data_IF_716127078498
#
_entry.id   IF_716127078498
#
_cell.length_a   1.000
_cell.length_b   1.000
_cell.length_c   1.000
_cell.angle_alpha   90.00
_cell.angle_beta   90.00
_cell.angle_gamma   90.00
#
_symmetry.space_group_name_H-M   'P 1'
#
loop_
_entity.id
_entity.type
_entity.pdbx_description
1 polymer ?
#
# COMPACT_ATOMS: atom_id res chain seq x y z
N UNK A 1 2.31 -10.87 -46.56
CA UNK A 1 2.92 -10.35 -45.21
C UNK A 1 1.55 -9.98 -44.02
N UNK A 2 2.07 -10.80 -43.48
CA UNK A 2 0.78 -10.70 -42.03
C UNK A 2 1.32 -10.07 -41.08
N UNK A 3 1.67 -8.49 -40.65
CA UNK A 3 1.60 -8.27 -39.59
C UNK A 3 1.19 -8.77 -38.50
N UNK A 4 1.77 -9.64 -37.33
CA UNK A 4 1.50 -9.92 -36.06
C UNK A 4 1.37 -9.26 -35.42
N UNK A 5 1.09 -8.05 -34.68
CA UNK A 5 1.31 -7.31 -33.95
C UNK A 5 0.67 -8.28 -32.24
N UNK A 6 1.72 -8.68 -31.72
CA UNK A 6 1.83 -9.37 -30.39
C UNK A 6 1.84 -8.35 -29.31
N UNK A 7 0.45 -8.15 -28.57
CA UNK A 7 0.12 -7.63 -27.50
C UNK A 7 0.76 -7.86 -26.99
N UNK A 8 1.78 -7.10 -25.92
CA UNK A 8 2.44 -7.71 -24.76
C UNK A 8 1.75 -6.71 -23.57
N UNK A 9 0.57 -7.49 -23.35
CA UNK A 9 -0.56 -7.21 -21.81
C UNK A 9 0.86 -7.12 -21.02
N UNK A 10 1.28 -5.99 -20.57
CA UNK A 10 2.70 -6.02 -19.41
C UNK A 10 1.73 -6.08 -18.23
N UNK A 11 1.58 -7.39 -17.82
CA UNK A 11 1.12 -7.40 -16.24
C UNK A 11 1.87 -7.24 -15.19
N UNK A 12 1.40 -5.57 -15.13
CA UNK A 12 2.23 -4.93 -13.69
C UNK A 12 1.57 -4.25 -13.20
N UNK A 13 0.14 -5.22 -12.06
CA UNK A 13 -0.19 -4.71 -11.04
C UNK A 13 -0.59 -5.93 -10.68
N UNK A 14 -0.19 -6.94 -9.48
CA UNK A 14 -0.72 -7.81 -8.58
C UNK A 14 -1.80 -7.09 -7.80
N UNK A 15 -2.26 -5.92 -7.86
CA UNK A 15 -3.20 -5.19 -6.69
C UNK A 15 -3.04 -6.22 -5.52
N UNK A 16 -3.92 -5.72 -4.84
CA UNK A 16 -4.18 -6.40 -3.10
C UNK A 16 -4.00 -7.61 -2.90
N UNK A 17 -2.96 -8.45 -2.12
CA UNK A 17 -3.13 -9.67 -1.59
C UNK A 17 -3.59 -10.03 -0.69
N UNK A 18 -4.28 -10.60 -0.42
CA UNK A 18 -5.26 -11.38 0.76
C UNK A 18 -4.55 -11.83 2.15
N UNK A 19 -4.34 -11.64 3.23
CA UNK A 19 -3.74 -11.91 4.31
C UNK A 19 -4.24 -12.65 5.32
N UNK A 20 -5.56 -12.33 5.47
CA UNK A 20 -6.13 -13.22 6.59
C UNK A 20 -7.81 -12.56 5.97
N UNK A 21 -8.77 -12.93 7.12
CA UNK A 21 -10.29 -12.89 6.99
C UNK A 21 -11.00 -11.59 5.52
N UNK A 22 -10.69 -10.56 6.49
CA UNK A 22 -10.76 -9.27 6.21
C UNK A 22 -9.39 -8.45 5.76
N UNK A 23 -8.19 -9.17 5.93
CA UNK A 23 -7.11 -8.02 5.84
C UNK A 23 -6.34 -8.74 4.53
N UNK A 24 -5.61 -6.81 4.14
CA UNK A 24 -4.83 -7.44 2.79
C UNK A 24 -3.69 -6.51 2.82
N UNK A 25 -2.94 -7.17 1.98
CA UNK A 25 -1.39 -6.21 2.03
C UNK A 25 -1.33 -5.44 0.57
N UNK A 26 -0.97 -4.49 0.26
CA UNK A 26 -0.39 -4.02 -1.01
C UNK A 26 1.36 -3.48 -1.12
N UNK A 27 2.17 -3.48 -2.14
CA UNK A 27 3.13 -3.26 -2.13
C UNK A 27 3.20 -2.19 -3.90
N UNK A 28 3.49 -0.95 -3.34
CA UNK A 28 3.57 -0.41 -4.79
C UNK A 28 4.86 0.45 -4.59
N UNK A 29 5.88 0.68 -5.99
CA UNK A 29 6.97 1.37 -6.31
C UNK A 29 6.60 2.00 -8.07
N UNK A 30 6.87 3.33 -6.92
CA UNK A 30 6.82 4.70 -8.28
C UNK A 30 7.78 5.13 -8.68
N UNK A 31 8.33 5.34 -9.60
CA UNK A 31 9.86 5.36 -10.44
C UNK A 31 9.93 7.52 -10.32
N UNK A 32 9.22 7.66 -10.03
CA UNK A 32 9.24 9.61 -9.72
C UNK A 32 8.44 9.55 -7.89
N UNK A 33 8.45 10.79 -7.51
CA UNK A 33 8.18 10.81 -6.06
C UNK A 33 8.48 10.62 -4.90
N UNK A 34 8.99 9.84 -4.96
CA UNK A 34 9.57 9.35 -3.56
C UNK A 34 8.83 8.13 -2.90
N UNK A 35 8.68 8.05 -1.39
CA UNK A 35 7.95 7.12 -0.12
C UNK A 35 6.52 8.06 -0.52
N UNK A 36 6.40 9.34 -0.37
CA UNK A 36 5.43 9.53 -0.70
C UNK A 36 4.30 9.48 -1.86
N UNK A 37 4.85 9.52 -2.85
CA UNK A 37 4.36 9.34 -4.02
C UNK A 37 3.70 7.42 -3.65
N UNK A 38 4.76 6.60 -3.30
CA UNK A 38 4.08 5.75 -2.90
C UNK A 38 3.24 4.96 -2.29
N UNK A 39 2.91 5.94 -1.21
CA UNK A 39 2.40 5.78 -0.33
C UNK A 39 0.90 5.97 -0.75
N UNK A 40 1.00 7.77 -1.36
CA UNK A 40 -0.30 8.00 -1.78
C UNK A 40 -0.93 6.97 -3.06
N UNK A 41 -0.44 6.22 -3.99
CA UNK A 41 -1.07 5.22 -4.87
C UNK A 41 -1.27 3.51 -4.06
N UNK A 42 -0.62 3.36 -3.17
CA UNK A 42 -0.64 2.21 -2.53
C UNK A 42 -2.16 2.41 -1.32
N UNK A 43 -2.33 3.34 -0.93
CA UNK A 43 -3.56 4.13 -0.56
C UNK A 43 -4.71 3.84 -1.52
N UNK A 44 -4.45 4.81 -2.95
CA UNK A 44 -5.57 4.68 -3.43
C UNK A 44 -5.86 3.46 -4.41
N UNK A 45 -5.15 2.58 -4.69
CA UNK A 45 -5.33 1.04 -5.04
C UNK A 45 -6.39 0.15 -3.79
N UNK A 46 -5.93 0.39 -2.88
CA UNK A 46 -6.76 0.06 -1.91
C UNK A 46 -7.66 0.04 -1.31
N UNK A 47 -8.25 1.49 -1.54
CA UNK A 47 -9.20 2.23 -1.29
C UNK A 47 -10.63 1.62 -2.31
N UNK A 48 -9.71 1.87 -3.90
CA UNK A 48 -10.57 1.32 -4.91
C UNK A 48 -10.97 -0.89 -4.91
N UNK A 49 -9.98 -0.72 -4.17
CA UNK A 49 -10.16 -2.40 -3.90
C UNK A 49 -11.23 -2.67 -3.01
N UNK A 50 -11.34 -2.07 -2.10
CA UNK A 50 -12.38 -1.75 -1.14
C UNK A 50 -13.85 -1.43 -1.48
N UNK A 51 -13.87 -0.79 -2.39
CA UNK A 51 -15.30 0.01 -2.98
C UNK A 51 -15.56 -0.88 -3.54
N UNK A 52 -14.69 -1.93 -4.84
CA UNK A 52 -15.10 -2.56 -5.47
C UNK A 52 -16.09 -3.96 -4.71
N UNK A 53 -15.92 -3.94 -3.38
CA UNK A 53 -16.67 -5.18 -2.52
C UNK A 53 -17.37 -4.73 -1.95
N UNK A 54 -17.95 -2.77 -2.32
CA UNK A 54 -18.94 -2.66 -1.31
C UNK A 54 -18.48 -1.77 -0.11
N UNK A 55 -17.02 -2.00 0.46
CA UNK A 55 -16.69 -1.89 1.95
C UNK A 55 -15.70 -0.80 1.91
N UNK A 56 -15.04 -0.41 3.52
CA UNK A 56 -14.72 0.72 3.55
C UNK A 56 -13.56 0.35 3.98
N UNK A 57 -12.37 1.15 3.40
CA UNK A 57 -10.90 0.65 4.48
C UNK A 57 -10.67 1.07 5.73
N UNK A 58 -10.07 0.10 6.33
CA UNK A 58 -9.37 0.25 7.80
C UNK A 58 -7.75 0.47 7.58
N UNK A 59 -7.16 1.18 7.34
CA UNK A 59 -5.34 1.08 7.32
C UNK A 59 -5.12 0.82 8.72
N UNK A 60 -4.35 -0.72 8.69
CA UNK A 60 -3.38 -1.23 10.22
C UNK A 60 -2.18 -0.76 9.97
N UNK A 61 -1.32 -1.06 9.22
CA UNK A 61 -0.20 -0.22 8.88
C UNK A 61 -0.07 -0.14 7.87
N UNK A 62 1.40 1.14 8.10
CA UNK A 62 2.13 1.93 6.72
C UNK A 62 3.82 2.06 6.76
N UNK A 63 4.50 1.31 5.52
CA UNK A 63 5.98 1.55 5.88
C UNK A 63 6.08 2.14 4.42
N UNK A 64 7.21 3.20 4.38
CA UNK A 64 7.69 3.57 3.07
C UNK A 64 9.34 3.60 2.87
N UNK A 65 10.26 4.29 1.98
CA UNK A 65 11.08 4.22 1.74
C UNK A 65 11.55 4.77 0.24
N UNK A 66 12.60 5.47 0.48
CA UNK A 66 13.28 5.39 -1.30
C UNK A 66 13.79 4.09 -1.79
N UNK A 67 13.87 3.65 -2.84
CA UNK A 67 14.17 2.67 -3.41
C UNK A 67 15.73 2.92 -3.75
N UNK A 68 16.65 1.46 -3.93
CA UNK A 68 18.32 1.90 -3.85
C UNK A 68 18.64 2.25 -5.01
N UNK A 69 18.08 3.12 -5.74
CA UNK A 69 18.41 3.59 -7.21
C UNK A 69 18.59 5.06 -7.05
N UNK A 70 19.38 5.83 -6.00
CA UNK A 70 19.95 6.88 -6.07
C UNK A 70 18.59 8.30 -6.15
N UNK A 71 17.43 8.47 -5.18
CA UNK A 71 17.07 9.06 -5.08
C UNK A 71 15.79 9.54 -6.27
N UNK A 72 14.83 9.31 -5.55
CA UNK A 72 13.34 9.82 -6.95
C UNK A 72 12.53 9.01 -6.86
N UNK A 73 12.95 7.52 -6.26
CA UNK A 73 11.66 6.70 -6.47
C UNK A 73 11.53 6.21 -5.21
N UNK A 74 9.96 5.50 -4.86
CA UNK A 74 9.49 5.67 -3.68
C UNK A 74 8.93 4.05 -3.96
N UNK A 75 8.84 3.58 -2.55
CA UNK A 75 8.51 1.83 -2.47
C UNK A 75 7.32 2.43 -0.97
N UNK A 76 6.41 1.44 -0.86
CA UNK A 76 5.55 1.73 -0.15
C UNK A 76 5.06 0.18 0.29
N UNK A 77 4.78 -0.58 1.62
CA UNK A 77 4.10 -1.43 1.82
C UNK A 77 2.34 -0.81 2.75
N UNK A 78 1.32 -1.35 2.54
CA UNK A 78 0.66 -0.90 3.43
C UNK A 78 -0.35 -2.20 3.82
N UNK A 79 -0.41 -2.54 5.22
CA UNK A 79 -1.52 -3.69 5.55
C UNK A 79 -2.99 -3.24 5.64
N UNK A 80 -4.28 -3.42 5.14
CA UNK A 80 -5.47 -2.69 5.76
C UNK A 80 -6.00 -4.11 5.47
N UNK A 81 -7.58 -3.41 6.25
CA UNK A 81 -8.85 -4.16 6.30
C UNK A 81 -9.93 -3.09 5.13
N UNK A 82 -10.62 -4.54 4.50
CA UNK A 82 -12.14 -4.03 3.90
C UNK A 82 -12.92 -4.30 5.20
N UNK A 83 -13.92 -3.48 5.30
CA UNK A 83 -14.84 -3.89 6.42
C UNK A 83 -16.23 -3.09 6.04
N UNK A 84 -17.48 -3.94 6.44
CA UNK A 84 -18.65 -3.79 5.73
C UNK A 84 -19.16 -2.24 6.35
N UNK A 85 -19.82 -1.03 5.60
CA UNK A 85 -19.94 0.10 6.06
C UNK A 85 -20.88 0.03 7.20
N UNK A 86 -20.38 0.61 8.12
CA UNK A 86 -21.14 0.71 9.84
C UNK A 86 -20.53 -0.68 10.90
N UNK A 87 -19.52 -1.30 10.28
CA UNK A 87 -18.58 -1.74 10.75
C UNK A 87 -17.82 -1.22 12.41
N UNK A 88 -18.77 -1.77 13.80
CA UNK A 88 -17.90 -1.50 14.73
C UNK A 88 -16.42 -0.55 14.71
N UNK A 89 -15.86 -1.29 14.16
CA UNK A 89 -14.20 -1.37 14.17
C UNK A 89 -14.07 -0.30 12.97
N UNK A 90 -14.85 -0.37 12.10
CA UNK A 90 -14.29 1.25 11.67
C UNK A 90 -14.74 2.85 12.14
N UNK A 91 -13.93 2.61 13.04
CA UNK A 91 -13.56 4.04 14.13
C UNK A 91 -12.31 5.26 13.23
N UNK A 92 -12.75 6.59 13.73
CA UNK A 92 -11.43 7.74 13.33
C UNK A 92 -10.49 7.08 13.52
N UNK A 93 -9.59 7.11 13.20
CA UNK A 93 -8.27 6.45 13.25
C UNK A 93 -7.26 7.97 14.02
N UNK A 94 -6.98 7.41 15.31
CA UNK A 94 -6.36 8.66 16.14
C UNK A 94 -4.80 8.40 15.30
N UNK A 95 -4.29 9.25 14.17
CA UNK A 95 -2.63 8.44 14.07
C UNK A 95 -1.97 9.53 14.87
N UNK A 96 -1.25 8.66 15.91
CA UNK A 96 0.36 8.95 16.96
C UNK A 96 1.26 9.60 15.76
N UNK A 97 2.50 10.82 16.30
CA UNK A 97 3.19 10.32 14.95
C UNK A 97 4.22 9.26 15.42
N UNK A 98 4.94 8.93 14.40
CA UNK A 98 5.66 7.94 14.75
C UNK A 98 6.73 8.43 15.87
N UNK A 99 7.39 7.69 16.20
CA UNK A 99 8.36 8.06 17.31
C UNK A 99 9.38 8.04 16.87
N UNK A 100 10.22 9.68 16.87
CA UNK A 100 11.50 9.78 16.53
C UNK A 100 12.85 9.78 16.41
N UNK A 101 12.31 8.49 17.69
CA UNK A 101 13.54 8.14 18.26
C UNK A 101 13.40 6.56 18.39
N UNK A 102 14.37 5.79 17.57
CA UNK A 102 14.67 3.95 17.92
C UNK A 102 15.67 4.32 19.38
N UNK A 103 15.27 3.66 20.24
CA UNK A 103 15.88 3.39 21.89
C UNK A 103 16.73 2.26 21.18
N UNK A 104 17.80 2.11 21.06
CA UNK A 104 18.99 0.47 20.99
C UNK A 104 19.32 0.20 22.67
N UNK A 105 18.72 -0.25 23.03
CA UNK A 105 19.01 -1.01 24.52
C UNK A 105 20.32 -1.59 24.42
N UNK A 106 21.49 -1.42 24.35
CA UNK A 106 22.99 -2.28 24.82
C UNK A 106 22.99 -2.89 25.60
N UNK A 107 22.55 -4.03 25.74
CA UNK A 107 22.79 -5.12 26.49
C UNK A 107 23.80 -5.71 26.43
N UNK A 108 24.86 -4.38 27.82
CA UNK A 108 26.18 -5.79 27.75
C UNK A 108 26.28 -5.93 28.98
#
# INVERSE_FOLDING_TARGET
>A
MVLVTAMLTACADSGPIKVGPDTYTISTRVPLGGPASAKGQALKEANQFCESQGREILLDHMQSSECALHGGCGEAEIFFFCLAKGDPQLKRQKYSPDPTQKIEIDQR
#
